data_IF_263466734874
#
_entry.id   IF_263466734874
#
_cell.length_a   1.000
_cell.length_b   1.000
_cell.length_c   1.000
_cell.angle_alpha   90.00
_cell.angle_beta   90.00
_cell.angle_gamma   90.00
#
_symmetry.space_group_name_H-M   'P 1'
#
loop_
_entity.id
_entity.type
_entity.pdbx_description
1 polymer ?
#
# COMPACT_ATOMS: atom_id res chain seq x y z
N UNK A 1 -12.83 12.85 6.48
CA UNK A 1 -11.17 12.98 6.41
C UNK A 1 -10.64 11.57 6.64
N UNK A 2 -9.36 11.60 5.89
CA UNK A 2 -8.55 10.10 6.21
C UNK A 2 -7.89 10.23 6.89
N UNK A 3 -8.37 9.61 8.26
CA UNK A 3 -7.14 9.62 9.68
C UNK A 3 -6.09 9.02 9.89
N UNK A 4 -5.69 7.89 8.59
CA UNK A 4 -4.53 6.88 8.33
C UNK A 4 -3.40 8.43 7.31
N UNK A 5 -3.79 9.28 6.91
CA UNK A 5 -3.32 10.33 6.51
C UNK A 5 -2.07 10.92 7.62
N UNK A 6 -3.19 11.13 8.73
CA UNK A 6 -2.63 12.01 9.70
C UNK A 6 -1.20 11.91 10.08
N UNK A 7 -1.73 9.86 10.32
CA UNK A 7 -0.79 9.03 11.21
C UNK A 7 0.76 8.73 10.03
N UNK A 8 0.88 8.95 8.68
CA UNK A 8 2.03 8.97 8.37
C UNK A 8 2.94 10.24 8.57
N UNK A 9 4.46 10.29 8.64
CA UNK A 9 4.76 9.52 8.21
C UNK A 9 4.61 8.24 9.40
N UNK A 10 5.04 6.73 9.23
CA UNK A 10 5.32 6.03 10.24
C UNK A 10 7.42 5.29 10.44
N UNK A 11 7.33 4.58 11.65
CA UNK A 11 8.30 3.81 11.26
C UNK A 11 7.90 2.34 12.26
N UNK A 12 8.65 1.53 11.06
CA UNK A 12 9.44 0.10 11.64
C UNK A 12 10.39 0.36 12.33
N UNK A 13 10.75 -1.32 12.64
CA UNK A 13 12.00 -1.50 13.32
C UNK A 13 13.44 -1.06 12.19
N UNK A 14 12.66 -1.15 10.79
CA UNK A 14 13.93 -0.88 10.16
C UNK A 14 13.79 -0.07 8.62
N UNK A 15 12.38 0.63 8.45
CA UNK A 15 11.98 1.37 7.32
C UNK A 15 11.54 2.29 8.07
N UNK A 16 11.36 3.52 7.67
CA UNK A 16 10.75 4.67 6.96
C UNK A 16 9.51 4.32 6.31
N UNK A 17 8.18 4.48 6.22
CA UNK A 17 7.20 4.95 5.76
C UNK A 17 6.17 5.98 5.19
N UNK A 18 6.65 7.12 4.61
CA UNK A 18 5.80 8.02 4.05
C UNK A 18 5.48 8.41 3.33
N UNK A 19 4.68 9.49 3.04
CA UNK A 19 4.00 10.27 1.85
C UNK A 19 5.17 10.19 0.69
N UNK A 20 4.32 9.83 -0.51
CA UNK A 20 5.39 10.42 -1.72
C UNK A 20 5.39 11.81 -1.84
N UNK A 21 6.45 12.30 -2.10
CA UNK A 21 6.58 13.87 -2.40
C UNK A 21 6.84 14.15 -3.82
N UNK A 22 6.89 15.05 -4.49
CA UNK A 22 7.33 15.62 -5.90
C UNK A 22 8.75 14.83 -6.73
N UNK A 23 9.48 15.25 -5.68
CA UNK A 23 10.99 14.69 -5.67
C UNK A 23 10.98 13.14 -6.16
N UNK A 24 9.96 12.40 -5.43
CA UNK A 24 9.92 10.83 -5.40
C UNK A 24 9.20 10.30 -7.38
N UNK A 25 8.57 11.12 -7.37
CA UNK A 25 7.83 10.75 -8.58
C UNK A 25 8.50 10.50 -9.89
N UNK A 26 9.93 10.58 -10.33
CA UNK A 26 10.21 10.26 -11.17
C UNK A 26 11.03 8.81 -11.12
N UNK A 27 11.19 8.47 -9.33
CA UNK A 27 11.80 7.24 -9.40
C UNK A 27 10.49 6.70 -9.41
N UNK A 28 9.24 6.90 -8.67
CA UNK A 28 8.09 6.21 -8.70
C UNK A 28 7.97 5.55 -10.05
N UNK A 29 7.58 6.39 -10.74
CA UNK A 29 7.12 6.38 -12.66
C UNK A 29 8.01 5.19 -12.96
N UNK A 30 9.62 5.01 -13.01
CA UNK A 30 10.71 4.32 -13.45
C UNK A 30 10.10 3.02 -12.95
N UNK A 31 9.81 2.99 -11.23
CA UNK A 31 10.09 1.66 -10.74
C UNK A 31 8.64 0.82 -11.03
N UNK A 32 7.59 1.21 -11.36
CA UNK A 32 5.93 0.98 -11.83
C UNK A 32 5.94 0.71 -12.98
N UNK A 33 7.07 0.84 -13.85
CA UNK A 33 7.17 0.82 -15.24
C UNK A 33 8.05 -0.49 -15.19
N UNK A 34 8.83 -1.32 -14.27
CA UNK A 34 9.48 -2.59 -14.59
C UNK A 34 8.59 -3.62 -14.28
N UNK A 35 8.82 -4.87 -15.20
CA UNK A 35 8.27 -6.19 -15.32
C UNK A 35 7.85 -6.54 -14.37
N UNK A 36 8.91 -6.46 -12.83
CA UNK A 36 8.69 -7.10 -11.53
C UNK A 36 6.91 -6.08 -10.91
N UNK A 37 6.87 -4.98 -10.88
CA UNK A 37 5.85 -4.36 -11.06
C UNK A 37 4.67 -5.15 -11.47
N UNK A 38 4.35 -5.28 -12.98
CA UNK A 38 3.30 -5.47 -13.89
C UNK A 38 3.38 -7.10 -13.57
N UNK A 39 4.00 -7.78 -13.29
CA UNK A 39 3.98 -9.23 -12.89
C UNK A 39 2.74 -9.62 -11.94
N UNK A 40 2.19 -8.84 -11.11
CA UNK A 40 0.90 -9.32 -9.71
C UNK A 40 0.41 -8.31 -9.84
N UNK A 41 0.19 -6.48 -10.97
CA UNK A 41 -0.61 -5.47 -11.06
C UNK A 41 -1.47 -5.65 -12.42
N UNK A 42 -2.50 -5.41 -12.20
CA UNK A 42 -3.28 -5.49 -13.39
C UNK A 42 -3.15 -4.31 -14.15
N UNK A 43 -1.83 -3.27 -13.63
CA UNK A 43 -2.30 -1.86 -14.55
C UNK A 43 -0.81 -2.42 -15.26
N UNK A 44 -1.25 -1.98 -16.83
CA UNK A 44 -0.09 -1.74 -18.03
C UNK A 44 -0.16 -0.65 -17.42
N UNK A 45 1.16 -0.17 -16.75
CA UNK A 45 1.85 0.71 -17.00
C UNK A 45 2.80 0.95 -18.31
N UNK A 46 2.28 1.71 -19.40
CA UNK A 46 3.08 2.01 -20.52
C UNK A 46 3.27 3.65 -20.53
N UNK A 47 4.45 3.16 -21.00
CA UNK A 47 5.69 4.58 -21.18
C UNK A 47 4.62 5.76 -21.73
N UNK A 48 3.59 5.18 -22.20
CA UNK A 48 3.07 6.50 -23.01
C UNK A 48 1.75 6.96 -21.89
N UNK A 49 1.86 6.64 -21.02
CA UNK A 49 0.96 7.24 -19.94
C UNK A 49 1.58 7.38 -18.81
N UNK A 50 2.82 7.48 -18.76
CA UNK A 50 3.90 8.76 -18.03
C UNK A 50 3.57 9.93 -17.22
N UNK A 51 2.95 10.54 -18.54
CA UNK A 51 2.73 12.24 -18.04
C UNK A 51 1.26 12.25 -17.21
N UNK A 52 0.64 11.25 -17.93
CA UNK A 52 -1.01 10.92 -17.26
C UNK A 52 -0.65 10.57 -15.48
N UNK A 53 0.33 9.68 -15.61
CA UNK A 53 0.49 8.97 -14.26
C UNK A 53 0.94 10.41 -13.25
N UNK A 54 1.96 10.87 -14.15
CA UNK A 54 2.56 12.21 -13.73
C UNK A 54 1.79 13.15 -12.64
N UNK A 55 1.24 13.69 -13.81
CA UNK A 55 -0.27 14.80 -13.60
C UNK A 55 -1.52 13.95 -12.38
N UNK A 56 -1.21 12.96 -12.55
CA UNK A 56 -2.67 12.06 -11.38
C UNK A 56 -1.97 12.38 -10.21
N UNK A 57 -0.44 11.88 -9.86
CA UNK A 57 0.35 11.92 -8.65
C UNK A 57 0.71 13.57 -7.81
N UNK A 58 1.28 14.34 -8.97
CA UNK A 58 1.13 15.73 -8.36
C UNK A 58 -0.26 15.90 -7.62
N UNK A 59 -1.45 16.11 -9.46
CA UNK A 59 -2.59 16.41 -8.19
C UNK A 59 -3.15 15.45 -6.84
N UNK A 60 -2.84 14.33 -6.59
CA UNK A 60 -2.90 13.83 -5.43
C UNK A 60 -2.22 14.34 -4.06
N UNK A 61 -0.92 14.84 -4.77
CA UNK A 61 0.40 15.24 -3.49
C UNK A 61 -0.24 16.45 -2.99
N UNK A 62 -1.10 17.24 -3.90
CA UNK A 62 -1.72 18.54 -3.79
C UNK A 62 -2.60 18.54 -2.86
N UNK A 63 -4.06 17.68 -3.22
CA UNK A 63 -5.25 17.17 -2.28
C UNK A 63 -4.32 16.77 -1.10
N UNK A 64 -3.64 16.45 -0.70
CA UNK A 64 -3.11 15.72 0.82
C UNK A 64 -2.54 16.98 1.44
N UNK A 65 -1.78 17.62 0.76
CA UNK A 65 -1.44 19.19 1.25
C UNK A 65 -2.10 20.02 1.70
N UNK A 66 -3.45 20.29 1.10
CA UNK A 66 -4.40 21.53 1.00
C UNK A 66 -5.54 21.08 1.74
N UNK A 67 -5.53 19.49 1.75
CA UNK A 67 -7.12 18.81 2.86
C UNK A 67 -8.15 18.79 2.07
N UNK A 68 -8.22 19.16 0.67
CA UNK A 68 -9.08 19.90 0.06
C UNK A 68 -10.14 18.80 -0.66
N UNK A 69 -10.48 17.48 -0.78
CA UNK A 69 -11.22 16.70 -0.89
C UNK A 69 -10.91 15.14 -0.15
N UNK A 70 -11.92 14.77 -0.26
CA UNK A 70 -12.22 12.98 0.49
C UNK A 70 -11.27 12.51 -0.54
N UNK A 71 -10.03 12.09 0.97
CA UNK A 71 -8.97 11.33 0.49
C UNK A 71 -9.12 9.46 0.66
N UNK A 72 -9.58 9.31 -0.66
CA UNK A 72 -9.94 8.28 -0.90
C UNK A 72 -8.66 7.09 -1.34
N UNK A 73 -7.32 7.83 -1.57
CA UNK A 73 -6.42 7.05 -1.90
C UNK A 73 -5.01 7.91 -1.58
N UNK A 74 -4.35 7.20 -0.89
CA UNK A 74 -3.18 7.30 -0.23
C UNK A 74 -1.41 6.82 -0.95
N UNK A 75 -0.55 6.90 -1.69
CA UNK A 75 0.69 6.56 -1.89
C UNK A 75 2.02 7.17 -0.94
N UNK A 76 2.49 6.02 -0.70
CA UNK A 76 3.86 6.23 0.03
C UNK A 76 5.27 5.63 -0.70
N UNK A 77 6.22 6.07 -0.72
CA UNK A 77 7.40 5.34 -0.46
C UNK A 77 8.01 5.18 0.91
N UNK A 78 8.25 3.42 0.78
CA UNK A 78 8.93 3.13 2.08
C UNK A 78 10.52 2.97 1.70
N UNK A 79 11.22 3.50 2.15
CA UNK A 79 12.79 3.60 2.68
C UNK A 79 12.98 2.56 3.64
N UNK A 80 14.60 1.99 3.89
CA UNK A 80 15.07 0.70 4.15
C UNK A 80 16.69 1.43 4.04
N UNK A 81 17.49 1.68 5.11
CA UNK A 81 18.69 2.14 5.28
C UNK A 81 18.44 3.96 4.40
N UNK A 82 17.85 4.39 4.22
CA UNK A 82 17.96 5.69 3.33
C UNK A 82 17.75 5.69 2.36
N UNK A 83 17.79 4.28 1.69
CA UNK A 83 17.26 4.34 0.17
C UNK A 83 16.04 3.93 0.21
N UNK A 84 15.50 4.62 -1.39
CA UNK A 84 13.78 3.76 -1.66
C UNK A 84 13.61 1.92 -2.15
N UNK A 85 13.15 1.83 -1.13
CA UNK A 85 12.88 0.29 -0.86
C UNK A 85 11.91 -0.44 -1.92
N UNK A 86 10.16 0.22 -1.59
CA UNK A 86 9.24 0.32 -1.86
C UNK A 86 8.30 1.29 -1.71
N UNK A 87 6.35 0.88 -1.97
CA UNK A 87 5.60 1.59 -1.39
C UNK A 87 4.68 0.62 -0.99
N UNK A 88 3.80 1.63 -0.09
CA UNK A 88 2.32 1.30 0.27
C UNK A 88 1.13 2.08 -0.68
N UNK A 89 0.21 1.46 -1.03
CA UNK A 89 -1.04 1.98 -0.98
C UNK A 89 -2.38 1.92 -0.37
N UNK A 90 -2.71 2.87 -0.07
CA UNK A 90 -3.80 2.47 1.20
C UNK A 90 -5.27 3.61 0.12
N UNK A 91 -6.43 2.57 -0.22
CA UNK A 91 -7.46 3.04 -0.44
C UNK A 91 -8.63 2.77 0.41
N UNK A 92 -9.31 4.05 0.53
CA UNK A 92 -10.34 3.61 1.58
C UNK A 92 -11.60 3.39 0.67
N UNK A 93 -12.36 2.00 0.78
CA UNK A 93 -13.54 1.45 -0.11
C UNK A 93 -14.77 1.66 0.69
N UNK A 94 -14.40 1.76 1.55
CA UNK A 94 -15.91 2.25 2.77
C UNK A 94 -15.65 2.60 4.09
N UNK A 95 -16.82 2.14 4.83
CA UNK A 95 -16.86 2.80 6.00
C UNK A 95 -15.84 2.26 7.32
N UNK A 96 -14.97 2.52 7.07
CA UNK A 96 -13.72 2.10 7.91
C UNK A 96 -12.94 0.97 7.34
N UNK A 97 -13.15 0.49 5.84
CA UNK A 97 -12.53 -0.28 5.63
C UNK A 97 -11.53 -0.21 4.58
N UNK A 98 -10.40 -0.35 4.49
CA UNK A 98 -9.19 0.11 3.50
C UNK A 98 -8.33 -0.79 2.87
N UNK A 99 -8.28 -1.00 1.33
CA UNK A 99 -7.35 -1.85 0.61
C UNK A 99 -6.16 -1.21 0.53
N UNK A 100 -5.31 -2.28 1.00
CA UNK A 100 -3.99 -2.08 0.82
C UNK A 100 -3.13 -2.80 -0.36
N UNK A 101 -2.38 -1.65 -1.32
CA UNK A 101 -1.19 -2.32 -2.01
C UNK A 101 0.09 -2.14 -1.62
N UNK A 102 0.66 -3.10 -1.90
CA UNK A 102 2.27 -2.98 -1.55
C UNK A 102 3.16 -3.33 -2.24
N UNK A 103 4.54 -2.68 -2.61
CA UNK A 103 5.12 -3.70 -3.41
C UNK A 103 6.91 -3.34 -2.87
N UNK A 104 7.69 -4.34 -3.07
CA UNK A 104 8.92 -3.76 -2.90
C UNK A 104 10.01 -3.96 -4.49
N UNK A 105 11.02 -3.05 -4.45
CA UNK A 105 12.03 -3.45 -5.47
C UNK A 105 13.39 -4.48 -5.26
N UNK A 106 13.26 -5.48 -6.65
CA UNK A 106 13.72 -6.25 -6.14
C UNK A 106 14.61 -6.93 -5.48
N UNK A 107 16.40 -5.42 -5.35
CA UNK A 107 17.36 -5.80 -4.51
C UNK A 107 16.74 -5.80 -3.14
N UNK A 108 15.69 -5.41 -2.74
CA UNK A 108 15.52 -5.26 -0.96
C UNK A 108 14.41 -6.54 -1.09
N UNK A 109 14.06 -7.40 -1.98
CA UNK A 109 13.08 -8.45 -1.60
C UNK A 109 13.75 -9.74 -1.06
N UNK A 110 13.36 -10.65 -0.42
CA UNK A 110 13.67 -11.41 0.84
C UNK A 110 13.93 -10.52 2.12
N UNK A 111 14.53 -9.41 2.63
CA UNK A 111 14.83 -8.89 3.82
C UNK A 111 13.58 -8.56 4.89
N UNK A 112 12.17 -8.94 4.57
CA UNK A 112 11.08 -9.06 5.34
C UNK A 112 10.41 -7.60 5.49
N UNK A 113 11.13 -6.48 4.42
CA UNK A 113 9.98 -5.15 4.23
C UNK A 113 9.06 -5.57 3.97
N UNK A 114 8.28 -6.36 3.76
CA UNK A 114 6.49 -6.09 3.19
C UNK A 114 6.59 -6.99 4.48
N UNK A 115 6.98 -7.70 4.93
CA UNK A 115 6.35 -8.33 6.76
C UNK A 115 6.11 -7.07 7.47
N UNK A 116 7.09 -5.90 7.34
CA UNK A 116 7.55 -4.96 8.08
C UNK A 116 6.02 -3.84 7.92
N UNK A 117 5.99 -3.61 6.88
CA UNK A 117 5.30 -2.77 5.43
C UNK A 117 3.73 -3.23 6.36
N UNK A 118 3.14 -4.62 6.46
CA UNK A 118 1.62 -5.31 6.77
C UNK A 118 1.65 -4.68 7.93
N UNK A 119 2.56 -5.24 9.08
CA UNK A 119 2.49 -5.34 10.11
C UNK A 119 2.63 -3.57 11.06
N UNK A 120 3.40 -2.93 10.01
CA UNK A 120 3.54 -1.07 10.89
C UNK A 120 1.94 -1.02 10.91
N UNK A 121 1.66 -0.93 9.43
CA UNK A 121 0.43 -0.23 8.83
C UNK A 121 -0.99 -0.99 9.62
N UNK A 122 -0.89 -2.21 10.62
CA UNK A 122 -1.76 -2.80 11.35
C UNK A 122 -1.49 -1.73 12.18
N UNK A 123 -0.61 -2.49 13.25
CA UNK A 123 -0.13 -1.74 14.48
C UNK A 123 -0.46 -0.39 14.59
N UNK A 124 -0.17 0.64 13.58
CA UNK A 124 -1.16 1.96 13.43
C UNK A 124 -2.49 2.26 13.26
N UNK A 125 -3.19 1.20 13.08
CA UNK A 125 -4.02 1.26 12.72
C UNK A 125 -5.23 0.58 13.99
N UNK A 126 -4.61 -0.17 14.93
CA UNK A 126 -5.05 -0.43 16.24
C UNK A 126 -4.75 0.79 17.02
N UNK A 127 -3.18 1.11 17.08
CA UNK A 127 -3.06 2.63 17.69
C UNK A 127 -4.02 3.41 18.23
N UNK A 128 -3.91 4.12 17.03
CA UNK A 128 -4.41 5.12 16.76
C UNK A 128 -5.77 4.92 16.39
N UNK A 129 -7.00 5.89 17.08
CA UNK A 129 -8.63 5.66 16.92
C UNK A 129 -8.75 6.48 15.43
N UNK A 130 -8.12 5.54 14.30
CA UNK A 130 -8.16 6.01 13.38
C UNK A 130 -9.34 6.10 12.70
N UNK A 131 -10.77 4.87 13.31
CA UNK A 131 -11.98 4.79 12.71
C UNK A 131 -11.72 3.76 11.42
N UNK A 132 -10.44 2.74 11.57
CA UNK A 132 -10.13 2.01 10.86
C UNK A 132 -11.00 0.34 11.62
N UNK A 133 -11.80 -0.15 10.81
CA UNK A 133 -12.71 -1.48 11.04
C UNK A 133 -11.45 -2.56 10.21
N UNK A 134 -11.36 -2.24 9.28
CA UNK A 134 -10.67 -3.84 8.50
C UNK A 134 -9.80 -3.41 7.70
N UNK A 135 -8.77 -3.74 7.19
CA UNK A 135 -7.66 -3.88 6.34
C UNK A 135 -7.91 -4.70 5.73
N UNK A 136 -7.48 -4.75 4.35
CA UNK A 136 -8.07 -5.81 3.35
C UNK A 136 -6.43 -5.76 2.28
N UNK A 137 -6.78 -6.82 1.86
CA UNK A 137 -5.35 -7.12 0.80
C UNK A 137 -6.14 -7.77 -0.41
N UNK A 138 -5.80 -7.66 -1.83
CA UNK A 138 -6.30 -8.20 -2.70
C UNK A 138 -5.15 -8.87 -3.55
N UNK A 139 -4.85 -10.06 -3.70
CA UNK A 139 -3.87 -10.91 -3.93
C UNK A 139 -4.03 -11.39 -4.94
N UNK A 140 -3.13 -12.18 -5.73
CA UNK A 140 -3.44 -12.93 -7.19
C UNK A 140 -2.78 -14.25 -6.75
N UNK A 141 -3.42 -15.54 -7.21
CA UNK A 141 -3.20 -16.52 -6.11
C UNK A 141 -2.01 -17.40 -6.74
N UNK A 142 -1.41 -16.85 -8.04
CA UNK A 142 0.06 -17.38 -8.18
C UNK A 142 1.17 -16.41 -7.59
N UNK A 143 0.83 -15.28 -6.56
CA UNK A 143 1.54 -14.68 -5.89
C UNK A 143 2.05 -15.36 -4.47
N UNK A 144 2.52 -16.03 -3.99
CA UNK A 144 2.39 -17.17 -3.31
C UNK A 144 3.59 -16.30 -1.80
N UNK A 145 4.56 -15.40 -2.46
CA UNK A 145 4.96 -14.74 -1.74
C UNK A 145 4.30 -13.57 -0.98
N UNK A 146 3.33 -12.72 -1.65
CA UNK A 146 2.40 -11.97 -0.67
C UNK A 146 1.38 -12.80 0.35
N UNK A 147 0.69 -13.68 -0.44
CA UNK A 147 0.11 -14.88 0.46
C UNK A 147 1.06 -15.25 1.63
N UNK A 148 2.07 -15.61 1.65
CA UNK A 148 2.94 -15.95 2.89
C UNK A 148 3.16 -14.81 3.72
N UNK A 149 2.96 -13.31 3.06
CA UNK A 149 3.55 -12.29 3.73
C UNK A 149 2.30 -12.10 4.89
N UNK A 150 1.06 -11.80 3.95
CA UNK A 150 -0.40 -11.76 4.59
C UNK A 150 -0.62 -12.46 5.67
N UNK A 151 -0.53 -13.40 5.62
CA UNK A 151 -0.87 -14.93 6.64
C UNK A 151 0.30 -14.63 7.90
N UNK A 152 1.74 -14.22 7.61
CA UNK A 152 2.52 -14.41 8.80
C UNK A 152 1.88 -12.68 9.52
N UNK A 153 1.53 -11.76 8.72
CA UNK A 153 0.96 -10.48 9.11
C UNK A 153 -0.30 -10.71 9.86
N UNK A 154 -0.97 -11.39 9.91
CA UNK A 154 -2.51 -11.86 10.54
C UNK A 154 -3.22 -12.18 9.81
N UNK A 155 -3.27 -11.74 8.62
CA UNK A 155 -4.43 -11.18 7.34
C UNK A 155 -5.04 -13.07 7.21
N UNK A 156 -6.29 -13.00 7.43
CA UNK A 156 -7.37 -14.42 6.92
C UNK A 156 -7.73 -14.32 5.59
N UNK A 157 -7.94 -15.49 5.30
CA UNK A 157 -8.88 -15.58 3.67
C UNK A 157 -10.03 -15.05 4.36
N UNK A 158 -10.82 -14.36 3.44
CA UNK A 158 -12.41 -14.55 3.28
C UNK A 158 -12.91 -14.64 1.78
N UNK A 159 -12.16 -14.29 0.96
CA UNK A 159 -13.04 -15.03 0.17
C UNK A 159 -11.95 -14.89 -1.47
N UNK A 160 -12.55 -15.51 -2.68
CA UNK A 160 -12.24 -15.08 -3.78
C UNK A 160 -12.90 -15.10 -5.32
N UNK A 161 -12.40 -13.81 -6.09
CA UNK A 161 -13.28 -13.69 -7.07
C UNK A 161 -12.29 -13.51 -8.59
N UNK A 162 -12.83 -13.97 -9.63
CA UNK A 162 -12.22 -14.73 -10.84
C UNK A 162 -11.49 -12.66 -11.08
N UNK A 163 -10.18 -12.61 -11.54
CA UNK A 163 -9.54 -11.48 -12.03
C UNK A 163 -9.87 -11.25 -12.95
N UNK A 164 -9.13 -10.35 -14.03
CA UNK A 164 -8.43 -10.93 -15.37
C UNK A 164 -7.49 -11.89 -15.81
N UNK A 165 -6.68 -11.83 -15.10
CA UNK A 165 -5.55 -12.88 -15.41
C UNK A 165 -5.94 -14.02 -14.60
N UNK A 166 -5.86 -14.24 -13.64
CA UNK A 166 -5.75 -15.56 -12.29
C UNK A 166 -7.28 -15.02 -11.37
N UNK A 167 -7.72 -15.72 -11.05
CA UNK A 167 -8.20 -15.92 -9.33
C UNK A 167 -7.75 -14.82 -8.39
N UNK A 168 -8.39 -14.12 -7.60
CA UNK A 168 -8.08 -12.84 -6.85
C UNK A 168 -8.20 -13.67 -5.76
N UNK A 169 -7.20 -13.76 -4.32
CA UNK A 169 -7.74 -14.00 -3.17
C UNK A 169 -8.13 -12.75 -2.06
N UNK A 170 -9.07 -12.40 -1.36
CA UNK A 170 -9.03 -11.32 -0.40
C UNK A 170 -8.80 -11.89 0.94
N UNK A 171 -7.99 -10.86 1.20
CA UNK A 171 -7.52 -11.65 2.89
C UNK A 171 -7.74 -9.82 4.04
N UNK A 172 -8.22 -10.31 4.82
CA UNK A 172 -8.85 -9.73 6.07
C UNK A 172 -7.96 -9.55 7.12
N UNK A 173 -7.75 -8.44 7.66
CA UNK A 173 -7.57 -8.26 9.13
C UNK A 173 -8.17 -7.02 10.00
N UNK A 174 -9.20 -7.70 10.79
CA UNK A 174 -9.99 -6.74 11.19
C UNK A 174 -9.62 -6.09 12.40
N UNK A 175 -9.62 -5.12 12.54
CA UNK A 175 -9.23 -4.25 14.10
C UNK A 175 -10.18 -4.04 14.89
N UNK A 176 -9.72 -5.15 15.95
CA UNK A 176 -10.62 -5.02 17.01
C UNK A 176 -10.32 -3.82 17.92
N UNK A 177 -11.36 -3.10 17.90
CA UNK A 177 -11.35 -1.94 19.41
C UNK A 177 -11.69 -2.68 20.82
N UNK A 178 -10.12 -2.85 21.21
CA UNK A 178 -10.15 -3.28 22.48
C UNK A 178 -11.17 -2.49 23.48
N UNK A 179 -11.95 -2.76 24.13
CA UNK A 179 -13.18 -2.02 25.52
C UNK A 179 -12.31 -1.39 25.85
N UNK A 180 -12.59 -0.25 25.84
CA UNK A 180 -12.51 1.09 27.19
C UNK A 180 -12.88 0.37 28.34
#
# INVERSE_FOLDING_TARGET
MNRILEAIPFETERSLIRLLREDDIDWYIKTINKPFFNEFVDIKACEKYNDIIKEKLLRLIRNWMERTHPQTEIRTVVSFGGELAGGLTVFRTGNGVYDLGYWVVPAYQGRGIGLEILRGITTLARGYNLGVRELQLTIQKDNERSIRIAKKAGYRLIGQYEGIRTTNFVYRYTIDKKGR
#
